data_IF_426456861787
#
_entry.id   IF_426456861787
#
_cell.length_a   1.000
_cell.length_b   1.000
_cell.length_c   1.000
_cell.angle_alpha   90.00
_cell.angle_beta   90.00
_cell.angle_gamma   90.00
#
_symmetry.space_group_name_H-M   'P 1'
#
loop_
_entity.id
_entity.type
_entity.pdbx_description
1 polymer ?
#
# COMPACT_ATOMS: atom_id res chain seq x y z
N UNK A 1 -23.33 -32.65 3.70
CA UNK A 1 -23.96 -31.23 4.03
C UNK A 1 -24.65 -30.44 3.27
N UNK A 2 -25.88 -29.97 4.30
CA UNK A 2 -26.72 -28.97 3.59
C UNK A 2 -25.98 -27.92 3.00
N UNK A 3 -27.00 -26.99 2.42
CA UNK A 3 -26.31 -25.60 2.19
C UNK A 3 -26.54 -24.28 3.32
N UNK A 4 -27.89 -24.81 3.85
CA UNK A 4 -27.76 -23.92 5.59
C UNK A 4 -26.64 -24.82 6.47
N UNK A 5 -26.08 -25.82 6.32
CA UNK A 5 -25.26 -26.16 7.56
C UNK A 5 -23.99 -25.57 6.69
N UNK A 6 -23.46 -25.60 5.88
CA UNK A 6 -22.13 -24.69 5.16
C UNK A 6 -22.33 -23.06 5.98
N UNK A 7 -23.87 -22.84 5.00
CA UNK A 7 -24.23 -21.08 5.76
C UNK A 7 -23.81 -20.69 6.84
N UNK A 8 -24.18 -21.72 8.31
CA UNK A 8 -24.42 -21.55 9.51
C UNK A 8 -22.99 -21.81 9.76
N UNK A 9 -21.99 -22.68 9.83
CA UNK A 9 -20.43 -22.38 9.50
C UNK A 9 -19.87 -21.15 9.27
N UNK A 10 -20.61 -20.69 8.09
CA UNK A 10 -19.98 -19.40 7.60
C UNK A 10 -19.94 -18.56 8.34
N UNK A 11 -21.17 -18.63 8.95
CA UNK A 11 -21.68 -16.96 9.97
C UNK A 11 -20.84 -17.30 11.31
N UNK A 12 -20.33 -18.65 11.69
CA UNK A 12 -20.17 -18.51 12.83
C UNK A 12 -18.85 -18.98 12.97
N UNK A 13 -18.12 -18.96 11.22
CA UNK A 13 -16.25 -18.64 11.26
C UNK A 13 -15.74 -17.25 12.34
N UNK A 14 -15.02 -17.63 13.20
CA UNK A 14 -14.21 -16.29 14.04
C UNK A 14 -13.71 -15.39 12.46
N UNK A 15 -14.35 -14.35 12.31
CA UNK A 15 -13.51 -13.09 11.40
C UNK A 15 -12.48 -13.07 12.12
N UNK A 16 -10.98 -13.17 11.61
CA UNK A 16 -9.68 -12.86 12.02
C UNK A 16 -9.56 -11.55 11.09
N UNK A 17 -8.87 -10.45 11.27
CA UNK A 17 -8.23 -9.69 11.06
C UNK A 17 -7.27 -9.85 9.72
N UNK A 18 -7.88 -9.26 8.71
CA UNK A 18 -7.06 -9.11 7.33
C UNK A 18 -5.66 -8.69 7.03
N UNK A 19 -5.74 -7.81 7.97
CA UNK A 19 -4.27 -6.55 8.07
C UNK A 19 -3.46 -7.22 9.21
N UNK A 20 -2.05 -7.33 9.28
CA UNK A 20 -0.91 -6.90 9.87
C UNK A 20 -0.71 -5.75 9.92
N UNK A 21 -0.59 -4.59 10.98
CA UNK A 21 -0.02 -3.63 10.96
C UNK A 21 -0.40 -2.38 9.64
N UNK A 22 -1.99 -2.82 9.17
CA UNK A 22 -2.35 -1.90 8.03
C UNK A 22 -2.20 -2.39 6.98
N UNK A 23 -1.34 -4.11 6.66
CA UNK A 23 -0.57 -4.35 4.95
C UNK A 23 -2.07 -5.77 5.12
N UNK A 24 -1.85 -6.05 4.13
CA UNK A 24 -3.38 -6.80 3.81
C UNK A 24 -2.32 -8.21 4.13
N UNK A 25 -2.59 -9.78 4.25
CA UNK A 25 -1.96 -11.04 5.07
C UNK A 25 -1.64 -11.60 3.21
N UNK A 26 -2.51 -11.04 2.66
CA UNK A 26 -2.29 -11.98 0.99
C UNK A 26 -1.04 -11.32 0.69
N UNK A 27 -0.49 -10.09 0.95
CA UNK A 27 0.73 -9.20 0.27
C UNK A 27 1.85 -9.64 1.15
N UNK A 28 1.79 -9.79 2.56
CA UNK A 28 2.11 -10.21 3.15
C UNK A 28 3.12 -11.59 2.87
N UNK A 29 2.20 -12.91 3.04
CA UNK A 29 2.36 -14.19 2.40
C UNK A 29 2.52 -14.22 0.96
N UNK A 30 2.49 -13.34 -0.29
CA UNK A 30 2.96 -13.01 -1.31
C UNK A 30 4.30 -12.65 -1.17
N UNK A 31 4.79 -11.89 -0.32
CA UNK A 31 6.28 -11.81 -0.03
C UNK A 31 7.26 -12.17 0.51
N UNK A 32 6.48 -13.05 1.74
CA UNK A 32 6.78 -14.04 2.26
C UNK A 32 7.68 -15.20 1.46
N UNK A 33 6.46 -15.93 0.82
CA UNK A 33 6.89 -17.07 -0.80
C UNK A 33 7.63 -16.20 -1.52
N UNK A 34 8.41 -14.93 -1.81
CA UNK A 34 8.95 -15.27 -2.20
C UNK A 34 10.71 -14.64 -2.32
N UNK A 35 10.44 -13.80 -0.97
CA UNK A 35 12.10 -14.39 -0.46
C UNK A 35 12.13 -15.99 0.64
N UNK A 36 11.32 -16.47 0.77
CA UNK A 36 11.66 -18.36 0.84
C UNK A 36 12.17 -19.29 -0.29
N UNK A 37 12.43 -17.89 -1.59
CA UNK A 37 12.50 -19.02 -3.09
C UNK A 37 11.78 -19.02 -4.12
N UNK A 38 10.22 -18.19 -4.01
CA UNK A 38 9.48 -18.51 -4.90
C UNK A 38 8.67 -19.81 -4.52
N UNK A 39 7.27 -20.04 -5.14
CA UNK A 39 6.65 -21.37 -5.17
C UNK A 39 7.16 -22.64 -5.17
N UNK A 40 6.99 -23.57 -4.44
CA UNK A 40 7.69 -25.19 -4.18
C UNK A 40 7.36 -25.93 -5.24
N UNK A 41 8.69 -26.32 -5.66
CA UNK A 41 8.22 -27.46 -6.76
C UNK A 41 7.32 -28.82 -6.03
N UNK A 42 7.12 -29.45 -7.28
CA UNK A 42 6.20 -30.70 -6.63
C UNK A 42 7.13 -31.99 -6.55
N UNK A 43 6.61 -32.37 -4.95
CA UNK A 43 7.44 -32.86 -3.73
C UNK A 43 7.88 -32.58 -2.59
N UNK A 44 8.56 -30.88 -3.12
CA UNK A 44 8.63 -30.12 -1.57
C UNK A 44 7.03 -29.18 -0.84
N UNK A 45 6.23 -29.37 -1.35
CA UNK A 45 5.05 -28.68 -0.99
C UNK A 45 4.70 -28.23 0.81
N UNK A 46 4.71 -29.56 1.49
CA UNK A 46 4.45 -30.29 2.26
C UNK A 46 5.46 -29.38 3.36
N UNK A 47 6.84 -29.46 3.34
CA UNK A 47 7.48 -28.91 3.47
C UNK A 47 7.70 -27.45 3.74
N UNK A 48 7.59 -27.07 2.73
CA UNK A 48 7.43 -25.79 2.69
C UNK A 48 6.13 -24.84 2.74
N UNK A 49 5.31 -24.97 3.12
CA UNK A 49 4.09 -25.08 3.82
C UNK A 49 4.06 -24.90 5.50
N UNK A 50 5.37 -25.81 5.94
CA UNK A 50 5.56 -25.90 7.47
C UNK A 50 6.07 -25.03 7.53
N UNK A 51 7.42 -24.49 6.93
CA UNK A 51 8.19 -23.53 7.18
C UNK A 51 7.55 -22.04 6.93
N UNK A 52 6.35 -21.84 6.00
CA UNK A 52 6.00 -20.87 5.95
C UNK A 52 4.77 -20.90 6.87
N UNK A 53 4.17 -21.44 7.49
CA UNK A 53 3.22 -21.30 8.69
C UNK A 53 4.10 -21.49 10.00
N UNK A 54 5.47 -21.68 10.04
CA UNK A 54 6.34 -21.54 11.10
C UNK A 54 6.97 -20.01 11.27
N UNK A 55 6.88 -19.51 10.38
CA UNK A 55 7.05 -18.22 10.02
C UNK A 55 5.50 -17.07 10.45
N UNK A 56 4.74 -17.73 10.07
CA UNK A 56 2.80 -16.73 9.56
C UNK A 56 2.82 -16.58 11.31
N UNK A 57 3.06 -17.74 11.88
CA UNK A 57 2.17 -18.01 13.70
C UNK A 57 3.17 -16.69 14.31
N UNK A 58 4.03 -15.64 14.02
CA UNK A 58 4.52 -14.80 14.94
C UNK A 58 3.14 -13.40 14.45
N UNK A 59 2.95 -13.46 13.64
CA UNK A 59 1.79 -12.73 13.43
C UNK A 59 0.33 -12.74 13.28
N UNK A 60 0.31 -13.91 13.27
CA UNK A 60 -1.15 -14.86 13.80
C UNK A 60 -1.21 -15.41 14.62
N UNK A 61 -0.90 -14.65 16.23
CA UNK A 61 -1.04 -15.21 17.11
C UNK A 61 -0.95 -16.42 17.76
N UNK A 62 0.15 -17.37 16.81
CA UNK A 62 0.27 -18.94 16.89
C UNK A 62 -1.45 -19.25 16.64
N UNK A 63 -2.48 -18.58 16.46
CA UNK A 63 -3.62 -19.80 15.75
C UNK A 63 -3.69 -20.45 14.84
N UNK A 64 -3.51 -21.77 14.56
CA UNK A 64 -3.91 -22.49 13.56
C UNK A 64 -4.83 -22.09 12.58
N UNK A 65 -5.98 -21.93 12.91
CA UNK A 65 -7.19 -21.36 12.03
C UNK A 65 -7.32 -20.05 11.51
N UNK A 66 -6.55 -18.88 12.20
CA UNK A 66 -5.86 -18.22 11.44
C UNK A 66 -4.98 -18.11 10.00
N UNK A 67 -3.98 -19.04 10.13
CA UNK A 67 -2.89 -19.55 9.57
C UNK A 67 -3.52 -20.08 8.26
N UNK A 68 -4.53 -21.05 8.66
CA UNK A 68 -5.14 -21.95 7.54
C UNK A 68 -6.14 -20.84 6.64
N UNK A 69 -6.66 -19.25 7.00
CA UNK A 69 -7.22 -18.43 6.26
C UNK A 69 -6.05 -17.29 5.10
N UNK A 70 -4.69 -17.81 5.38
CA UNK A 70 -3.71 -16.59 4.94
C UNK A 70 -3.15 -17.46 4.19
N UNK A 71 -2.66 -18.78 4.74
CA UNK A 71 -1.54 -19.02 3.80
C UNK A 71 -2.15 -19.74 2.51
N UNK A 72 -1.23 -19.77 1.40
CA UNK A 72 -1.59 -20.60 0.34
C UNK A 72 -0.91 -22.13 0.41
N UNK A 73 -1.58 -23.44 -0.17
CA UNK A 73 -1.73 -24.50 -0.04
C UNK A 73 -1.11 -24.93 -1.36
N UNK A 74 -0.89 -24.25 -2.28
CA UNK A 74 0.32 -24.43 -3.41
C UNK A 74 -0.35 -25.40 -4.44
N UNK A 75 -1.20 -26.35 -4.38
CA UNK A 75 -2.28 -27.30 -5.07
C UNK A 75 -1.97 -28.68 -4.04
N UNK A 76 -1.81 -28.82 -3.03
CA UNK A 76 -1.25 -29.96 -1.95
C UNK A 76 -2.59 -29.77 -1.48
N UNK A 77 -3.30 -31.26 -0.90
CA UNK A 77 -4.43 -31.31 -0.32
C UNK A 77 -4.73 -30.60 0.93
N UNK A 78 -5.66 -29.96 1.20
CA UNK A 78 -6.14 -29.26 1.98
C UNK A 78 -6.08 -29.68 2.98
N UNK A 79 -6.40 -31.03 3.37
CA UNK A 79 -6.30 -31.90 4.72
C UNK A 79 -5.28 -31.74 5.45
N UNK A 80 -4.07 -32.14 4.25
CA UNK A 80 -2.47 -32.23 4.63
C UNK A 80 -1.79 -31.18 5.35
N UNK A 81 -2.10 -30.11 4.27
CA UNK A 81 -2.14 -28.44 4.32
C UNK A 81 -2.13 -28.25 6.22
N UNK A 82 -3.40 -28.69 6.70
CA UNK A 82 -4.12 -28.02 7.15
C UNK A 82 -3.60 -28.93 8.90
N UNK A 83 -3.03 -29.43 8.62
CA UNK A 83 -2.32 -31.03 9.63
C UNK A 83 -0.76 -30.91 9.95
N UNK A 84 -0.35 -29.98 8.60
CA UNK A 84 1.04 -29.39 8.70
C UNK A 84 1.07 -28.03 9.18
N UNK A 85 -0.08 -27.19 9.04
CA UNK A 85 0.03 -25.81 9.96
C UNK A 85 -0.10 -26.13 11.42
N UNK A 86 -1.42 -27.09 11.78
CA UNK A 86 -1.88 -27.25 13.48
C UNK A 86 0.09 -28.25 13.50
N UNK A 87 0.57 -28.80 13.32
CA UNK A 87 1.75 -29.67 14.00
C UNK A 87 2.31 -28.00 14.03
N UNK A 88 3.20 -27.39 13.26
CA UNK A 88 3.88 -26.00 12.87
C UNK A 88 3.59 -25.14 14.30
N UNK A 89 2.21 -24.94 14.51
CA UNK A 89 2.13 -23.81 15.54
C UNK A 89 1.85 -25.22 17.09
N UNK A 90 2.51 -26.07 17.06
CA UNK A 90 2.67 -26.90 18.31
C UNK A 90 4.27 -26.53 18.72
N UNK A 91 4.91 -26.47 17.70
CA UNK A 91 6.12 -26.32 18.25
C UNK A 91 6.75 -25.58 18.99
N UNK A 92 7.75 -25.22 19.97
CA UNK A 92 8.15 -23.83 20.14
C UNK A 92 8.51 -22.91 20.01
N UNK A 93 8.39 -21.48 20.05
CA UNK A 93 9.26 -20.53 19.10
C UNK A 93 9.76 -19.42 19.41
N UNK A 94 10.52 -18.85 19.67
CA UNK A 94 10.97 -17.73 19.97
C UNK A 94 10.13 -16.78 20.50
N UNK A 95 10.42 -15.52 21.39
CA UNK A 95 9.70 -14.58 21.03
C UNK A 95 9.81 -12.81 20.53
N UNK A 96 11.30 -13.29 19.89
CA UNK A 96 11.68 -12.42 18.92
C UNK A 96 11.35 -12.63 17.39
N UNK A 97 10.32 -11.41 16.58
CA UNK A 97 9.98 -12.05 15.17
C UNK A 97 11.17 -12.46 14.50
N UNK A 98 11.19 -13.02 13.70
CA UNK A 98 12.03 -13.92 12.65
C UNK A 98 12.44 -12.54 11.54
N UNK A 99 13.76 -12.21 11.11
CA UNK A 99 14.08 -11.17 10.39
C UNK A 99 13.55 -11.22 9.12
N UNK A 100 13.15 -12.87 8.37
CA UNK A 100 12.35 -12.68 7.22
C UNK A 100 11.49 -12.03 7.14
N UNK A 101 10.48 -12.59 8.22
CA UNK A 101 8.94 -12.06 8.20
C UNK A 101 9.08 -10.61 8.42
N UNK A 102 10.03 -9.55 9.33
CA UNK A 102 9.79 -8.33 9.17
C UNK A 102 10.20 -7.84 7.63
N UNK A 103 11.55 -8.20 7.24
CA UNK A 103 10.98 -7.65 5.95
C UNK A 103 10.07 -8.30 4.62
N UNK A 104 9.44 -9.43 5.31
CA UNK A 104 8.43 -9.58 4.03
C UNK A 104 7.15 -8.70 4.35
N UNK A 105 6.52 -8.03 5.65
CA UNK A 105 5.87 -6.77 6.08
C UNK A 105 6.35 -5.49 5.81
N UNK A 106 7.86 -5.24 5.55
CA UNK A 106 7.84 -4.17 5.02
C UNK A 106 8.11 -4.03 3.56
N UNK A 107 8.31 -5.39 2.67
CA UNK A 107 8.75 -5.32 0.93
C UNK A 107 7.07 -5.41 0.98
N UNK A 108 6.04 -5.91 1.68
CA UNK A 108 4.49 -5.85 1.21
C UNK A 108 3.94 -4.50 1.44
N UNK A 109 4.13 -3.86 2.50
CA UNK A 109 4.23 -2.45 3.02
C UNK A 109 4.70 -1.40 1.81
N UNK A 110 5.47 -1.48 1.32
CA UNK A 110 6.02 -1.14 0.25
C UNK A 110 5.03 -0.63 -0.52
N UNK A 111 4.74 -2.28 -1.18
CA UNK A 111 4.11 -2.59 -2.40
C UNK A 111 2.83 -2.02 -2.44
N UNK A 112 2.12 -2.21 -1.25
CA UNK A 112 0.89 -1.50 -1.04
C UNK A 112 0.74 -0.49 -1.05
N UNK A 113 1.78 0.44 -0.77
CA UNK A 113 1.71 1.78 -0.65
C UNK A 113 2.26 2.29 -2.08
N UNK A 114 2.93 1.65 -2.88
CA UNK A 114 3.15 1.91 -3.91
C UNK A 114 1.72 1.30 -5.16
N UNK A 115 0.71 0.65 -4.82
CA UNK A 115 -0.50 0.23 -5.34
C UNK A 115 -1.02 1.57 -5.32
N UNK A 116 -1.63 1.56 -3.86
CA UNK A 116 -2.57 2.76 -3.55
C UNK A 116 -1.97 4.40 -4.14
N UNK A 117 -0.39 4.32 -4.47
CA UNK A 117 0.09 5.49 -4.71
C UNK A 117 -0.31 5.40 -6.50
N UNK A 118 -0.23 4.35 -6.97
CA UNK A 118 -1.07 4.30 -8.67
C UNK A 118 -2.21 4.37 -8.95
N UNK A 119 -3.40 2.92 -7.98
CA UNK A 119 -4.88 3.62 -8.09
C UNK A 119 -5.32 5.04 -7.48
N UNK A 120 -4.26 5.72 -7.03
CA UNK A 120 -4.59 7.30 -6.86
C UNK A 120 -4.62 7.83 -7.52
N UNK A 121 -3.21 7.76 -8.66
CA UNK A 121 -2.75 8.50 -9.84
C UNK A 121 -3.64 8.30 -11.12
N UNK A 122 -4.30 7.10 -10.71
CA UNK A 122 -5.39 6.71 -11.63
C UNK A 122 -6.78 7.90 -11.73
N UNK A 123 -6.83 8.67 -10.46
CA UNK A 123 -7.54 9.17 -10.27
C UNK A 123 -7.65 10.82 -10.94
N UNK A 124 -6.27 10.64 -10.78
CA UNK A 124 -6.58 12.24 -11.43
C UNK A 124 -6.21 11.92 -12.96
N UNK A 125 -7.31 13.10 -13.49
CA UNK A 125 -8.07 13.04 -14.69
C UNK A 125 -6.91 13.13 -15.24
N UNK A 126 -7.00 12.16 -16.95
CA UNK A 126 -5.82 12.19 -18.19
C UNK A 126 -5.71 13.43 -18.92
N UNK A 127 -7.01 14.55 -18.57
CA UNK A 127 -6.78 15.92 -19.25
C UNK A 127 -5.48 16.94 -17.97
N UNK A 128 -4.90 17.32 -18.66
CA UNK A 128 -4.04 18.33 -17.26
C UNK A 128 -5.37 19.70 -17.10
N UNK A 129 -5.10 20.03 -15.77
CA UNK A 129 -5.57 21.10 -15.50
C UNK A 129 -5.85 22.37 -16.23
N UNK A 130 -6.90 22.86 -17.45
CA UNK A 130 -7.02 24.32 -17.97
C UNK A 130 -6.98 25.19 -16.99
N UNK A 131 -5.69 26.47 -17.77
CA UNK A 131 -6.17 27.10 -17.02
C UNK A 131 -7.31 28.56 -17.20
N UNK A 132 -7.55 29.02 -16.38
CA UNK A 132 -8.49 29.88 -16.69
C UNK A 132 -8.65 31.16 -18.11
N UNK A 133 -9.83 31.19 -18.45
CA UNK A 133 -10.02 32.06 -20.06
C UNK A 133 -9.27 33.66 -19.36
N UNK A 134 -9.50 33.74 -18.21
CA UNK A 134 -9.01 35.28 -17.91
C UNK A 134 -7.74 34.90 -17.32
N UNK A 135 -6.79 34.92 -17.82
CA UNK A 135 -5.32 35.03 -16.70
C UNK A 135 -4.69 36.54 -17.18
N UNK A 136 -3.74 36.85 -15.80
CA UNK A 136 -2.90 38.37 -15.93
C UNK A 136 -1.64 37.99 -17.22
N UNK A 137 -1.55 39.52 -17.77
CA UNK A 137 -0.83 39.63 -18.50
C UNK A 137 0.49 38.65 -18.48
N UNK A 138 1.04 38.95 -17.67
CA UNK A 138 2.24 38.42 -16.95
C UNK A 138 2.37 36.64 -17.36
N UNK A 139 1.26 36.08 -16.61
CA UNK A 139 1.11 34.83 -16.72
C UNK A 139 0.82 33.89 -18.48
N UNK A 140 0.13 34.97 -18.89
CA UNK A 140 0.07 34.80 -20.27
C UNK A 140 1.18 35.16 -21.55
N UNK A 141 2.33 36.05 -21.17
CA UNK A 141 3.19 35.82 -21.52
C UNK A 141 4.10 34.70 -21.25
N UNK A 142 4.20 34.43 -20.24
CA UNK A 142 5.29 33.41 -19.44
C UNK A 142 4.71 31.76 -20.14
N UNK A 143 3.27 32.02 -20.01
CA UNK A 143 3.27 30.16 -20.84
C UNK A 143 2.70 30.25 -22.18
N UNK A 144 3.11 31.67 -23.09
CA UNK A 144 2.77 31.54 -24.42
C UNK A 144 3.36 30.84 -25.53
N UNK A 145 4.41 30.51 -25.03
CA UNK A 145 5.43 29.25 -25.85
C UNK A 145 5.58 27.94 -25.30
N UNK A 146 4.86 27.88 -23.77
CA UNK A 146 4.52 26.62 -23.52
C UNK A 146 3.47 25.80 -24.04
N UNK A 147 3.96 23.68 -24.01
CA UNK A 147 3.11 23.47 -24.62
C UNK A 147 1.71 23.10 -24.21
N UNK A 148 0.77 22.88 -24.46
CA UNK A 148 -0.77 23.03 -23.85
C UNK A 148 -0.87 22.06 -22.56
N UNK A 149 -0.09 21.05 -22.37
CA UNK A 149 0.10 20.07 -21.16
C UNK A 149 0.93 20.30 -19.78
N UNK A 150 1.39 21.25 -20.66
CA UNK A 150 2.31 22.19 -18.90
C UNK A 150 2.05 23.73 -19.01
N UNK A 151 1.51 23.96 -19.64
CA UNK A 151 0.98 25.18 -18.93
C UNK A 151 -0.14 25.60 -17.71
N UNK A 152 -0.43 24.85 -17.42
CA UNK A 152 -0.77 25.08 -16.15
C UNK A 152 -0.07 24.97 -14.84
N UNK A 153 0.98 23.71 -15.31
CA UNK A 153 2.03 23.61 -14.50
C UNK A 153 2.88 24.70 -14.68
N UNK A 154 3.63 25.38 -15.55
CA UNK A 154 4.51 26.48 -15.60
C UNK A 154 3.35 27.76 -14.96
N UNK A 155 2.60 28.13 -14.88
CA UNK A 155 1.86 28.92 -14.73
C UNK A 155 2.00 29.21 -13.14
N UNK A 156 1.75 27.76 -12.28
CA UNK A 156 1.81 27.99 -10.73
C UNK A 156 3.02 28.21 -10.21
N UNK A 157 4.25 27.22 -11.18
CA UNK A 157 5.35 27.09 -10.61
C UNK A 157 5.81 28.74 -10.62
N UNK A 158 5.18 29.70 -11.34
CA UNK A 158 5.85 31.86 -11.52
C UNK A 158 5.07 32.40 -10.58
N UNK A 159 4.33 31.90 -9.54
CA UNK A 159 3.95 32.21 -7.82
C UNK A 159 4.82 32.52 -6.88
N UNK A 160 5.41 31.39 -6.76
CA UNK A 160 6.47 31.84 -5.93
C UNK A 160 8.18 32.22 -5.82
N UNK A 161 8.20 32.62 -6.97
CA UNK A 161 9.38 33.71 -7.20
C UNK A 161 8.75 34.64 -7.46
N UNK A 162 7.33 35.06 -7.79
CA UNK A 162 6.85 36.56 -7.52
C UNK A 162 6.24 37.13 -5.96
N UNK A 163 5.99 35.69 -5.48
CA UNK A 163 5.70 36.08 -3.83
C UNK A 163 6.92 36.60 -3.22
N UNK A 164 8.24 35.59 -3.44
CA UNK A 164 9.37 36.41 -3.22
C UNK A 164 9.48 38.12 -3.25
N UNK A 165 9.10 38.49 -4.55
CA UNK A 165 9.41 39.59 -4.69
C UNK A 165 8.67 40.69 -4.05
N UNK A 166 7.12 40.21 -3.68
CA UNK A 166 6.34 40.92 -2.70
C UNK A 166 6.21 41.56 -1.48
N UNK A 167 7.06 42.42 -0.90
CA UNK A 167 7.28 42.77 0.07
C UNK A 167 6.28 43.89 0.99
N UNK A 168 6.28 43.49 1.91
CA UNK A 168 4.79 44.49 2.84
C UNK A 168 3.54 44.16 2.11
N UNK A 169 3.20 43.26 1.41
CA UNK A 169 1.87 42.52 0.97
C UNK A 169 1.64 41.31 2.10
N UNK A 170 0.94 41.83 3.12
CA UNK A 170 0.11 41.03 3.71
C UNK A 170 -1.80 40.43 3.64
N UNK A 171 -1.77 39.62 3.92
CA UNK A 171 -3.09 39.01 4.25
C UNK A 171 -3.44 38.44 5.84
N UNK A 172 -4.71 38.48 5.86
CA UNK A 172 -5.75 37.96 6.96
C UNK A 172 -6.00 37.20 7.15
N UNK A 173 -5.83 35.87 7.55
CA UNK A 173 -6.42 34.35 7.52
C UNK A 173 -7.21 33.85 8.33
N UNK A 174 -8.00 32.87 8.00
CA UNK A 174 -8.91 32.25 9.40
C UNK A 174 -9.22 32.48 10.56
N UNK A 175 -7.53 31.94 11.14
CA UNK A 175 -6.92 32.40 12.39
C UNK A 175 -7.09 33.43 12.81
N UNK A 176 -7.29 34.61 12.12
CA UNK A 176 -7.01 36.18 12.48
C UNK A 176 -6.12 36.40 12.67
N UNK A 177 -4.85 35.65 11.98
CA UNK A 177 -3.61 36.89 12.30
C UNK A 177 -3.04 36.82 10.82
N UNK A 178 -1.85 38.03 10.61
CA UNK A 178 -1.73 38.55 9.81
C UNK A 178 -0.14 37.92 9.12
N UNK A 179 -0.68 37.57 8.37
CA UNK A 179 0.57 36.74 7.60
C UNK A 179 1.34 37.02 5.56
N UNK A 180 2.74 37.02 6.19
CA UNK A 180 3.14 37.61 4.91
C UNK A 180 2.95 37.05 3.38
N UNK A 181 3.14 37.51 2.31
CA UNK A 181 2.92 36.64 1.39
C UNK A 181 3.70 35.33 0.81
N UNK A 182 3.90 34.64 1.18
CA UNK A 182 4.71 33.66 1.16
C UNK A 182 3.92 32.03 0.21
N UNK A 183 4.71 31.74 -0.47
CA UNK A 183 4.30 30.69 -1.80
C UNK A 183 5.11 29.65 -1.97
N UNK A 184 4.81 28.08 -1.80
CA UNK A 184 5.77 27.22 -1.80
C UNK A 184 5.19 26.34 -2.92
N UNK A 185 5.33 25.64 -4.09
CA UNK A 185 4.71 25.04 -4.97
C UNK A 185 5.70 23.67 -5.05
N UNK A 186 4.93 22.28 -4.91
CA UNK A 186 5.76 21.10 -5.21
C UNK A 186 5.08 20.64 -6.38
N UNK A 187 6.21 20.48 -7.35
CA UNK A 187 5.76 19.70 -8.31
C UNK A 187 6.29 17.99 -8.46
N UNK A 188 5.25 17.02 -8.54
CA UNK A 188 5.47 15.72 -8.96
C UNK A 188 5.24 15.24 -10.33
N UNK A 189 6.44 14.69 -10.85
CA UNK A 189 5.90 14.01 -11.88
C UNK A 189 6.01 12.31 -11.79
N UNK A 190 5.13 11.39 -12.48
CA UNK A 190 5.79 10.21 -12.22
C UNK A 190 6.94 9.91 -13.22
N UNK A 191 7.74 8.75 -13.11
CA UNK A 191 8.89 8.59 -13.82
C UNK A 191 8.15 7.70 -14.69
N UNK A 192 8.85 8.14 -15.74
CA UNK A 192 7.82 6.81 -17.33
C UNK A 192 9.55 5.98 -17.42
#
# INVERSE_FOLDING_TARGET
ESEEEKARRAANAVQYEQTYDGVPYEEIVKALVELMGGAPVHGNRNNFIYREACLLRYICNREAAWIKQVIETFGEDEAKAFATVENACKVAQSTAIPDLVKQAVETARKNHLAKQATEKAGIYADVPPQLPAKLPKLIKLLTSKVPADFKAAVAMAVFPPLAAHLKGVTFRYTDNQVHEAAMMNLLIAAMS
#
